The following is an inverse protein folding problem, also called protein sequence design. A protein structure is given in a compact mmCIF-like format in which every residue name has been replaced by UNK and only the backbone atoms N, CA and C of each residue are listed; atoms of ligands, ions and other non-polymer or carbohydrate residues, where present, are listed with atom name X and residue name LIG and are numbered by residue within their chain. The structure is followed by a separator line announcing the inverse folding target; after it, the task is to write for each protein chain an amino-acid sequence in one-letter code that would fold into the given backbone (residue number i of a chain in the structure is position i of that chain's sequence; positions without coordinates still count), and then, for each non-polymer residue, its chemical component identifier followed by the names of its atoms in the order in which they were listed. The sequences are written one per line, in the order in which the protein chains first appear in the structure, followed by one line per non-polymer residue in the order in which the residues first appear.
data_IF_018078344434
#
_entry.id   IF_018078344434
#
_cell.length_a   1.000
_cell.length_b   1.000
_cell.length_c   1.000
_cell.angle_alpha   90.00
_cell.angle_beta   90.00
_cell.angle_gamma   90.00
#
_symmetry.space_group_name_H-M   'P 1'
#
loop_
_entity.id
_entity.type
_entity.pdbx_description
1 polymer ?
#
# COMPACT_ATOMS: atom_id res chain seq x y z
N UNK A 1 12.14 -12.99 3.10
CA UNK A 1 12.32 -11.78 2.35
C UNK A 1 11.77 -10.88 2.42
N UNK A 2 11.67 -9.45 2.49
CA UNK A 2 11.09 -8.22 2.69
C UNK A 2 10.18 -7.79 1.48
N UNK A 3 8.90 -7.27 1.18
CA UNK A 3 8.06 -7.09 0.33
C UNK A 3 7.58 -6.01 0.83
N UNK A 4 7.60 -4.73 -0.02
CA UNK A 4 6.89 -3.74 0.13
C UNK A 4 6.06 -3.52 -1.29
N UNK A 5 4.60 -3.85 -0.44
CA UNK A 5 3.24 -3.97 -1.57
C UNK A 5 2.37 -2.82 -1.64
N UNK A 6 2.32 -2.07 -2.33
CA UNK A 6 1.11 -0.82 -3.00
C UNK A 6 0.35 -1.47 -4.28
N UNK A 7 -0.97 -0.32 -4.26
CA UNK A 7 -1.18 -0.45 -5.59
C UNK A 7 -1.01 0.96 -5.65
N UNK A 8 -1.97 0.61 -7.55
CA UNK A 8 -1.53 2.30 -8.25
C UNK A 8 -2.43 2.14 -8.85
N UNK A 9 -3.46 3.61 -8.70
CA UNK A 9 -4.56 3.68 -9.47
C UNK A 9 -4.27 4.73 -10.71
N UNK A 10 -3.50 5.54 -10.91
CA UNK A 10 -3.00 7.01 -11.46
C UNK A 10 -2.47 7.52 -11.97
N UNK A 11 -1.96 7.93 -13.04
CA UNK A 11 -0.58 8.87 -13.38
C UNK A 11 -0.21 9.68 -12.27
N UNK A 12 -1.58 10.45 -11.39
CA UNK A 12 -0.54 11.43 -10.55
C UNK A 12 -0.28 10.76 -9.44
N UNK A 13 0.02 9.61 -9.38
CA UNK A 13 0.48 8.81 -8.02
C UNK A 13 1.92 8.65 -8.21
N UNK A 14 2.73 8.57 -9.71
CA UNK A 14 3.98 8.12 -9.79
C UNK A 14 4.68 8.91 -9.19
N UNK A 15 4.66 10.05 -8.91
CA UNK A 15 5.91 10.93 -7.74
C UNK A 15 5.87 10.38 -6.44
N UNK A 16 4.78 9.93 -6.08
CA UNK A 16 4.66 9.27 -4.04
C UNK A 16 5.08 8.11 -4.51
N UNK A 17 4.93 6.93 -5.24
CA UNK A 17 4.87 6.03 -5.80
C UNK A 17 6.51 5.72 -5.55
N UNK A 18 7.12 6.67 -6.91
CA UNK A 18 8.46 6.88 -6.80
C UNK A 18 9.53 6.86 -5.63
N UNK A 19 8.81 8.29 -4.96
CA UNK A 19 9.54 8.47 -3.74
C UNK A 19 9.36 7.33 -2.74
N UNK A 20 8.19 6.77 -2.32
CA UNK A 20 7.98 5.61 -1.51
C UNK A 20 8.82 4.43 -2.00
N UNK A 21 9.07 3.86 -3.38
CA UNK A 21 10.16 3.16 -3.55
C UNK A 21 11.54 3.62 -3.31
N UNK A 22 12.17 5.00 -3.28
CA UNK A 22 13.17 5.25 -3.12
C UNK A 22 14.23 5.11 -1.36
N UNK A 23 12.62 5.62 -0.53
CA UNK A 23 12.91 5.41 0.66
C UNK A 23 13.17 4.44 1.25
N UNK A 24 12.50 3.12 0.54
CA UNK A 24 12.07 1.86 0.97
C UNK A 24 13.65 0.65 0.38
N UNK A 25 14.57 1.71 -0.70
CA UNK A 25 15.01 1.11 -1.71
C UNK A 25 15.95 -0.11 -0.97
N UNK A 26 17.28 -0.05 0.01
CA UNK A 26 18.12 -0.54 0.73
C UNK A 26 17.50 -1.41 1.83
N UNK A 27 16.31 -1.69 2.14
CA UNK A 27 15.68 -2.22 3.18
C UNK A 27 14.46 -3.46 2.14
N UNK A 28 14.03 -3.54 1.13
CA UNK A 28 13.26 -4.02 0.37
C UNK A 28 13.78 -5.21 -0.15
N UNK A 29 13.46 -6.37 -0.51
CA UNK A 29 14.27 -7.37 -1.45
C UNK A 29 12.97 -7.40 -2.54
N UNK A 30 11.85 -7.10 -2.61
CA UNK A 30 11.13 -7.03 -4.06
C UNK A 30 9.69 -5.78 -3.36
N UNK A 31 8.97 -5.00 -4.76
CA UNK A 31 8.46 -4.26 -4.56
C UNK A 31 6.98 -4.96 -5.12
N UNK A 32 5.74 -5.25 -4.32
CA UNK A 32 4.83 -5.70 -5.74
C UNK A 32 3.66 -3.95 -5.73
N UNK A 33 3.72 -4.18 -7.02
CA UNK A 33 2.80 -3.10 -7.79
C UNK A 33 1.16 -3.67 -8.27
N UNK A 34 0.61 -3.82 -7.53
CA UNK A 34 -1.04 -3.90 -7.57
C UNK A 34 -1.79 -2.97 -8.69
N UNK A 35 -2.30 -3.12 -9.95
CA UNK A 35 -3.32 -2.56 -10.29
C UNK A 35 -4.51 -3.18 -10.49
N UNK A 36 -5.75 -2.18 -10.53
CA UNK A 36 -6.57 -3.23 -10.69
C UNK A 36 -7.64 -2.66 -11.49
N UNK A 37 -7.90 -3.51 -12.02
CA UNK A 37 -9.57 -2.87 -13.41
C UNK A 37 -10.97 -2.57 -12.57
N UNK A 38 -11.05 -2.46 -11.39
CA UNK A 38 -12.22 -1.84 -10.75
C UNK A 38 -11.88 -0.85 -9.75
N UNK A 39 -12.60 0.26 -9.42
CA UNK A 39 -12.18 0.88 -8.04
C UNK A 39 -13.18 0.31 -7.26
N UNK A 40 -12.36 0.80 -5.76
CA UNK A 40 -13.36 0.39 -4.81
C UNK A 40 -14.69 0.68 -4.40
N UNK A 41 -15.41 1.47 -4.72
CA UNK A 41 -16.46 1.98 -5.20
C UNK A 41 -17.10 0.95 -6.02
N UNK A 42 -16.79 -0.59 -6.37
CA UNK A 42 -17.52 -1.38 -7.54
C UNK A 42 -17.51 -1.10 -8.79
N UNK A 43 -17.29 -0.12 -9.06
CA UNK A 43 -17.17 0.84 -10.72
C UNK A 43 -15.92 0.33 -11.74
N UNK A 44 -15.89 0.55 -13.07
CA UNK A 44 -14.75 -0.05 -13.57
C UNK A 44 -13.83 1.08 -13.50
N UNK A 45 -12.56 0.30 -13.24
CA UNK A 45 -11.08 1.71 -13.65
C UNK A 45 -11.16 2.76 -14.63
N UNK A 46 -10.88 3.82 -14.52
CA UNK A 46 -11.30 5.09 -15.94
C UNK A 46 -10.21 4.26 -16.84
N UNK A 47 -9.09 3.70 -16.38
CA UNK A 47 -7.66 3.23 -17.24
C UNK A 47 -7.18 1.88 -16.79
N UNK A 48 -7.08 0.83 -17.80
CA UNK A 48 -6.97 -0.49 -17.30
C UNK A 48 -5.24 -0.71 -17.61
N UNK A 49 -4.83 -0.79 -16.59
CA UNK A 49 -3.12 -1.35 -16.47
C UNK A 49 -2.31 -0.38 -17.10
N UNK A 50 -2.50 1.22 -16.92
CA UNK A 50 -1.59 1.75 -17.69
C UNK A 50 -0.05 2.01 -16.86
N UNK A 51 0.43 1.01 -15.97
CA UNK A 51 1.65 1.21 -14.31
C UNK A 51 2.69 0.82 -16.03
N UNK A 52 2.35 0.09 -16.67
CA UNK A 52 3.35 -0.12 -18.03
C UNK A 52 4.29 0.71 -18.64
N UNK A 53 3.45 2.21 -18.81
CA UNK A 53 3.33 3.75 -19.54
C UNK A 53 4.30 3.84 -18.99
N UNK A 54 4.47 4.06 -17.50
CA UNK A 54 5.28 5.12 -16.44
C UNK A 54 6.41 4.26 -16.18
N UNK A 55 6.45 2.73 -16.39
CA UNK A 55 7.61 1.86 -15.95
C UNK A 55 8.86 2.60 -16.35
N UNK A 56 9.24 3.43 -17.14
CA UNK A 56 10.33 3.95 -17.26
C UNK A 56 10.84 5.19 -16.86
N UNK A 57 10.42 5.58 -15.78
CA UNK A 57 9.92 6.68 -14.98
C UNK A 57 10.97 6.45 -13.66
N UNK A 58 10.99 4.82 -13.29
CA UNK A 58 11.74 4.42 -12.47
C UNK A 58 13.34 4.48 -12.78
N UNK A 59 14.00 4.20 -11.56
CA UNK A 59 15.54 3.89 -12.11
C UNK A 59 15.61 2.66 -12.03
N UNK A 60 16.48 2.27 -13.06
CA UNK A 60 17.02 0.82 -13.60
C UNK A 60 16.44 -0.06 -12.32
N UNK A 61 17.38 0.44 -11.38
CA UNK A 61 18.05 -0.54 -10.07
C UNK A 61 16.37 -0.93 -9.33
N UNK A 62 15.87 0.25 -8.86
CA UNK A 62 14.29 -0.11 -8.98
C UNK A 62 13.10 -0.80 -9.87
N UNK A 63 13.57 -0.78 -11.16
CA UNK A 63 12.79 -1.65 -11.77
C UNK A 63 13.05 -3.23 -11.62
N UNK A 64 13.99 -3.75 -11.56
CA UNK A 64 14.59 -5.32 -11.25
C UNK A 64 13.85 -5.81 -9.67
N UNK A 65 13.42 -5.12 -8.80
CA UNK A 65 12.97 -5.26 -8.05
C UNK A 65 11.01 -5.15 -8.33
N UNK A 66 10.93 -4.57 -9.17
CA UNK A 66 9.62 -4.78 -9.32
C UNK A 66 8.44 -5.73 -9.67
N UNK A 67 7.45 -6.74 -8.84
CA UNK A 67 6.50 -7.54 -9.41
C UNK A 67 5.52 -6.88 -9.67
N UNK A 68 4.59 -6.46 -11.09
CA UNK A 68 3.80 -5.61 -11.28
C UNK A 68 2.62 -7.05 -11.29
N UNK A 69 1.67 -6.29 -10.91
CA UNK A 69 0.01 -7.68 -10.74
C UNK A 69 -0.81 -6.59 -12.00
N UNK A 70 -1.35 -7.14 -12.64
CA UNK A 70 -2.21 -7.12 -12.99
C UNK A 70 -3.76 -7.42 -12.77
N UNK A 71 -4.41 -6.93 -11.89
CA UNK A 71 -5.18 -7.46 -10.85
C UNK A 71 -6.98 -7.57 -11.41
N UNK A 72 -7.06 -8.60 -12.22
CA UNK A 72 -8.49 -8.72 -12.51
C UNK A 72 -9.44 -9.02 -11.51
N UNK A 73 -10.56 -8.62 -10.88
CA UNK A 73 -11.22 -8.15 -10.00
C UNK A 73 -12.94 -7.85 -9.72
N UNK A 74 -13.24 -7.89 -11.16
CA UNK A 74 -14.75 -7.59 -11.61
C UNK A 74 -15.44 -8.49 -11.05
N UNK A 75 -14.81 -9.83 -11.27
CA UNK A 75 -16.32 -10.83 -10.60
C UNK A 75 -15.98 -11.29 -9.16
N UNK A 76 -14.97 -10.11 -8.39
CA UNK A 76 -15.23 -10.33 -7.03
C UNK A 76 -15.34 -8.99 -6.15
N UNK A 77 -15.76 -7.88 -6.56
CA UNK A 77 -16.05 -7.00 -6.38
C UNK A 77 -17.57 -6.91 -5.79
N UNK A 78 -17.96 -6.09 -4.86
CA UNK A 78 -19.35 -5.69 -4.55
C UNK A 78 -19.66 -4.39 -5.45
N UNK A 79 -20.75 -4.41 -6.53
CA UNK A 79 -21.46 -3.87 -7.01
C UNK A 79 -22.08 -2.73 -6.39
N UNK A 80 -21.80 -1.37 -6.65
CA UNK A 80 -21.79 0.06 -6.13
C UNK A 80 -23.49 0.40 -5.45
N UNK A 81 -24.46 -0.48 -5.61
CA UNK A 81 -25.88 0.20 -5.51
C UNK A 81 -26.33 -0.71 -4.39
N UNK A 82 -25.52 -2.00 -3.34
CA UNK A 82 -25.74 -2.33 -2.16
C UNK A 82 -24.80 -1.67 -0.94
N UNK A 83 -25.51 -1.77 -0.12
CA UNK A 83 -25.35 -1.15 1.32
C UNK A 83 -23.38 -0.47 1.36
N UNK A 84 -23.28 0.81 1.05
CA UNK A 84 -22.39 1.51 0.86
C UNK A 84 -20.88 1.32 1.62
N UNK A 85 -21.30 0.89 3.14
CA UNK A 85 -20.48 0.96 3.77
C UNK A 85 -19.61 -0.80 3.87
N UNK A 86 -20.11 -2.07 3.74
CA UNK A 86 -20.63 -2.99 3.53
C UNK A 86 -19.28 -3.45 2.36
N UNK A 87 -20.07 -2.38 1.23
CA UNK A 87 -19.02 -2.23 -0.30
C UNK A 87 -17.79 -1.92 -0.31
N UNK A 88 -17.90 -1.20 0.29
CA UNK A 88 -16.31 -0.20 0.40
C UNK A 88 -15.45 -1.21 1.20
N UNK A 89 -16.04 -1.53 2.65
CA UNK A 89 -15.04 -2.35 3.51
C UNK A 89 -14.32 -3.23 3.05
N UNK A 90 -15.01 -4.08 1.89
CA UNK A 90 -15.45 -5.72 0.93
C UNK A 90 -14.57 -5.55 -0.10
N UNK A 91 -14.62 -4.33 -1.11
CA UNK A 91 -13.86 -4.45 -1.79
C UNK A 91 -12.35 -3.40 -1.58
N UNK A 92 -12.37 -2.66 -0.54
CA UNK A 92 -10.88 -2.05 0.01
C UNK A 92 -10.00 -3.03 0.61
N UNK A 93 -10.96 -4.22 1.18
CA UNK A 93 -10.32 -5.71 1.85
C UNK A 93 -9.67 -6.62 0.67
N UNK A 94 -10.54 -6.84 -0.38
CA UNK A 94 -10.06 -7.87 -0.98
C UNK A 94 -8.66 -7.02 -2.37
N UNK A 95 -8.79 -5.03 -2.35
CA UNK A 95 -7.65 -4.43 -2.93
C UNK A 95 -6.35 -4.90 -2.36
N UNK A 96 -6.23 -4.71 -0.88
CA UNK A 96 -5.50 -5.05 -0.46
C UNK A 96 -5.14 -6.53 0.11
N UNK A 97 -5.77 -7.28 -0.02
CA UNK A 97 -5.36 -8.44 0.17
C UNK A 97 -5.18 -9.52 -0.91
N UNK A 98 -5.37 -8.61 -2.14
CA UNK A 98 -5.48 -9.68 -3.72
C UNK A 98 -4.14 -10.24 -3.86
N UNK A 99 -2.97 -9.71 -3.56
CA UNK A 99 -1.57 -10.07 -3.98
C UNK A 99 -1.33 -11.29 -3.36
N UNK A 100 -1.97 -11.71 -2.09
CA UNK A 100 -1.82 -12.90 -1.56
C UNK A 100 -1.83 -14.46 -2.37
N UNK A 101 -3.36 -14.35 -3.32
CA UNK A 101 -3.93 -15.28 -4.35
C UNK A 101 -2.83 -15.08 -5.39
N UNK A 102 -2.03 -14.27 -5.77
CA UNK A 102 -0.95 -14.05 -7.14
C UNK A 102 -0.14 -14.66 -6.85
N UNK A 103 0.45 -14.39 -5.41
CA UNK A 103 2.20 -15.20 -5.53
C UNK A 103 2.29 -15.91 -4.42
N UNK A 104 3.67 -16.85 -3.63
CA UNK A 104 4.04 -17.16 -3.09
C UNK A 104 4.62 -16.79 -1.90
N UNK A 105 4.98 -17.08 -0.61
CA UNK A 105 5.11 -16.45 0.38
C UNK A 105 5.41 -17.50 1.57
N UNK A 106 6.79 -17.02 2.08
CA UNK A 106 7.12 -17.74 3.27
C UNK A 106 6.72 -17.41 4.47
N UNK A 107 5.96 -18.17 5.77
CA UNK A 107 5.66 -17.84 6.87
C UNK A 107 6.66 -16.66 7.33
N UNK A 108 8.21 -16.40 7.47
CA UNK A 108 8.44 -15.79 7.96
C UNK A 108 8.65 -14.47 6.44
N UNK A 109 8.59 -14.23 5.94
CA UNK A 109 8.58 -13.43 4.82
C UNK A 109 7.49 -12.05 5.33
N UNK A 110 8.29 -10.49 5.38
CA UNK A 110 7.43 -9.62 6.11
C UNK A 110 7.06 -8.76 5.25
N UNK A 111 5.96 -8.63 4.73
CA UNK A 111 4.74 -8.11 3.75
C UNK A 111 4.51 -6.44 4.32
N UNK A 112 5.32 -5.32 4.06
CA UNK A 112 5.10 -3.80 4.47
C UNK A 112 3.39 -3.46 3.22
N UNK A 113 2.49 -3.19 3.91
CA UNK A 113 1.26 -2.73 2.63
C UNK A 113 1.16 -1.50 3.27
N UNK A 114 1.51 -0.81 2.22
CA UNK A 114 0.85 0.73 2.07
C UNK A 114 0.37 1.04 1.31
N UNK A 115 0.17 2.57 1.05
CA UNK A 115 -0.68 3.13 -0.03
C UNK A 115 0.37 3.88 -0.92
N UNK A 116 0.22 4.55 -2.12
CA UNK A 116 1.00 4.50 -3.12
C UNK A 116 1.96 6.23 -2.33
N UNK A 117 0.80 6.96 -1.36
CA UNK A 117 1.05 7.90 -0.96
C UNK A 117 1.33 7.66 0.23
N UNK A 118 1.82 6.78 0.85
CA UNK A 118 2.54 6.37 2.40
C UNK A 118 3.85 6.09 2.42
N UNK A 119 4.51 7.14 2.75
CA UNK A 119 5.71 7.06 2.96
C UNK A 119 6.15 6.91 3.90
N UNK A 120 7.05 5.99 3.91
CA UNK A 120 7.65 5.17 5.56
C UNK A 120 9.26 5.87 5.03
N UNK A 121 9.59 6.78 6.29
CA UNK A 121 11.09 7.16 6.10
C UNK A 121 12.26 6.49 6.16
N UNK A 122 13.03 6.42 4.77
CA UNK A 122 14.53 5.19 4.71
C UNK A 122 15.00 5.41 6.46
N UNK A 123 15.71 5.66 7.15
CA UNK A 123 16.42 5.73 8.07
C UNK A 123 15.25 4.65 9.18
N UNK A 124 14.24 4.99 9.10
CA UNK A 124 13.18 4.23 9.92
C UNK A 124 12.59 2.99 9.99
N UNK A 125 13.50 2.02 8.89
CA UNK A 125 13.11 0.78 8.51
C UNK A 125 13.99 -0.17 9.19
N UNK A 126 15.35 0.18 9.95
CA UNK A 126 16.12 -0.83 10.82
C UNK A 126 15.04 -1.07 12.16
N UNK A 127 14.35 0.29 12.23
CA UNK A 127 13.39 -0.19 14.18
C UNK A 127 12.91 -0.94 13.63
N UNK A 128 11.54 -0.55 12.80
CA UNK A 128 10.36 -0.77 11.96
C UNK A 128 10.57 -2.13 12.39
N UNK A 129 11.91 -2.57 11.27
CA UNK A 129 11.68 -4.35 11.08
C UNK A 129 12.05 -5.18 12.34
N UNK A 130 13.32 -4.57 13.10
CA UNK A 130 12.93 -4.81 14.54
C UNK A 130 11.71 -5.32 15.26
N UNK A 131 10.96 -4.55 15.49
CA UNK A 131 10.00 -4.27 15.89
C UNK A 131 8.81 -5.55 15.50
N UNK A 132 8.77 -5.83 14.02
CA UNK A 132 8.07 -6.80 13.43
C UNK A 132 8.87 -8.17 14.07
N UNK A 133 10.23 -8.45 13.74
CA UNK A 133 11.14 -9.51 14.06
C UNK A 133 10.51 -10.20 15.59
N UNK A 134 10.27 -8.94 16.76
CA UNK A 134 9.90 -9.06 17.95
C UNK A 134 8.32 -9.07 18.12
N UNK A 135 7.44 -8.92 17.35
CA UNK A 135 5.91 -8.69 17.93
C UNK A 135 5.10 -9.85 16.58
N UNK A 136 5.82 -9.91 15.38
CA UNK A 136 5.12 -10.56 14.40
C UNK A 136 4.18 -9.73 13.45
N UNK A 137 3.54 -8.81 14.32
CA UNK A 137 2.73 -7.47 13.26
C UNK A 137 2.86 -6.13 14.19
N UNK A 138 3.27 -5.26 13.11
CA UNK A 138 3.05 -3.89 13.61
C UNK A 138 2.56 -2.89 12.76
N UNK A 139 1.39 -1.86 13.32
CA UNK A 139 0.84 -0.74 12.69
C UNK A 139 2.07 0.64 12.78
N UNK A 140 1.80 1.14 11.60
CA UNK A 140 2.31 2.51 11.81
C UNK A 140 1.97 3.46 11.93
N UNK A 141 2.41 4.09 12.34
CA UNK A 141 1.95 6.02 13.06
C UNK A 141 2.74 6.70 11.84
N UNK A 142 2.18 7.72 10.87
CA UNK A 142 2.62 8.76 9.89
C UNK A 142 1.66 10.15 10.43
N UNK A 143 2.57 11.20 9.82
CA UNK A 143 2.35 12.36 9.23
C UNK A 143 0.64 12.27 8.36
N UNK A 144 0.09 13.21 8.78
CA UNK A 144 -1.40 13.48 7.78
C UNK A 144 -1.43 14.53 6.76
N UNK A 145 -1.13 14.72 5.62
CA UNK A 145 -1.10 15.84 4.55
C UNK A 145 -2.69 15.78 4.20
N UNK A 146 -3.07 17.10 4.04
CA UNK A 146 -3.92 17.51 2.86
C UNK A 146 -3.97 18.41 1.93
N UNK A 147 -4.49 17.67 0.69
CA UNK A 147 -4.47 19.14 -0.58
C UNK A 147 -2.77 19.32 -1.03
N UNK A 148 -2.06 19.60 0.50
CA UNK A 148 -0.95 20.18 -0.34
C UNK A 148 0.28 19.20 0.94
N UNK A 149 1.69 19.46 0.30
CA UNK A 149 2.57 18.52 1.46
C UNK A 149 3.02 19.31 2.70
N UNK A 150 2.73 20.72 2.55
CA UNK A 150 2.58 22.17 3.76
C UNK A 150 1.37 21.89 4.84
N UNK A 151 0.12 21.17 4.39
CA UNK A 151 -1.03 21.39 4.80
C UNK A 151 -1.08 20.11 6.24
N UNK A 152 -0.24 20.07 6.96
CA UNK A 152 -0.35 18.97 8.49
C UNK A 152 -1.36 18.68 8.81
N UNK A 153 -2.39 17.81 9.22
CA UNK A 153 -3.52 17.52 10.18
C UNK A 153 -2.83 17.34 11.61
N UNK A 154 -3.09 18.24 12.29
CA UNK A 154 -2.14 18.22 13.74
C UNK A 154 -2.79 17.24 14.89
N UNK A 155 -4.22 17.16 14.58
CA UNK A 155 -5.55 16.65 15.32
C UNK A 155 -5.35 15.10 14.90
N UNK A 156 -5.37 14.89 14.30
CA UNK A 156 -5.12 13.11 13.80
C UNK A 156 -3.75 12.64 13.21
N UNK A 157 -3.27 11.59 14.04
CA UNK A 157 -2.09 10.42 13.55
C UNK A 157 -2.71 9.42 12.76
N UNK A 158 -2.70 9.31 12.01
CA UNK A 158 -2.64 8.02 10.80
C UNK A 158 -1.98 6.99 10.90
N UNK A 159 -2.79 5.89 11.96
CA UNK A 159 -2.31 5.03 12.18
C UNK A 159 -2.72 3.68 11.05
N UNK A 160 -2.01 3.55 10.10
CA UNK A 160 -2.74 2.61 9.46
C UNK A 160 -2.26 2.23 8.04
N UNK A 161 -0.68 2.24 7.49
CA UNK A 161 0.33 0.95 7.47
C UNK A 161 0.72 -0.21 8.39
N UNK A 162 0.70 -1.14 7.58
CA UNK A 162 0.73 -2.49 8.61
C UNK A 162 2.03 -3.49 8.07
N UNK A 163 3.12 -3.59 8.83
CA UNK A 163 3.89 -4.97 8.49
C UNK A 163 3.91 -5.82 9.22
N UNK A 164 4.07 -7.18 9.12
CA UNK A 164 3.76 -8.17 9.63
C UNK A 164 4.78 -9.21 8.84
N UNK A 165 5.32 -10.37 9.56
CA UNK A 165 5.48 -11.49 8.74
C UNK A 165 4.38 -12.11 8.45
N UNK A 166 4.45 -12.65 7.50
CA UNK A 166 3.53 -13.41 6.35
C UNK A 166 2.25 -14.13 7.14
N UNK A 167 2.92 -15.17 7.87
CA UNK A 167 1.88 -16.03 8.58
C UNK A 167 1.48 -15.64 9.29
N UNK A 168 0.81 -14.17 10.04
CA UNK A 168 -0.03 -13.66 10.81
C UNK A 168 -1.30 -13.19 9.75
N UNK A 169 -1.16 -13.19 8.43
CA UNK A 169 -2.28 -12.95 7.75
C UNK A 169 -2.48 -13.97 7.03
N UNK A 170 -1.73 -15.09 6.77
CA UNK A 170 -1.89 -16.19 5.92
C UNK A 170 -3.44 -17.13 5.80
N UNK A 171 -3.83 -16.86 6.69
CA UNK A 171 -5.08 -17.54 6.80
C UNK A 171 -6.18 -16.92 6.74
N UNK A 172 -6.34 -15.52 6.45
CA UNK A 172 -7.16 -14.49 6.42
C UNK A 172 -7.29 -14.58 5.01
N UNK A 173 -8.54 -14.47 4.01
CA UNK A 173 -8.54 -13.82 2.58
C UNK A 173 -9.83 -13.03 2.77
N UNK A 174 -10.13 -11.76 1.94
CA UNK A 174 -9.08 -11.17 2.09
C UNK A 174 -8.38 -10.32 3.51
N UNK A 175 -6.95 -10.66 3.45
CA UNK A 175 -6.62 -10.32 4.66
C UNK A 175 -6.63 -9.02 5.37
N UNK A 176 -6.86 -8.45 6.55
CA UNK A 176 -6.55 -6.85 7.06
C UNK A 176 -5.61 -6.42 7.09
N UNK A 177 -4.39 -6.14 6.22
CA UNK A 177 -3.35 -5.51 6.08
C UNK A 177 -3.48 -3.92 6.31
N UNK A 178 -4.15 -3.58 6.90
CA UNK A 178 -4.33 -2.46 7.45
C UNK A 178 -3.98 -2.15 9.25
N UNK A 179 -4.25 -3.21 9.92
CA UNK A 179 -4.08 -2.78 11.43
C UNK A 179 -2.95 -3.86 11.95
N UNK A 180 -2.87 -3.63 13.03
CA UNK A 180 -1.70 -4.54 13.69
C UNK A 180 -1.79 -4.14 15.39
N UNK A 181 -1.11 -5.48 16.00
CA UNK A 181 -1.81 -5.33 17.06
C UNK A 181 -1.05 -4.65 18.15
N UNK A 182 0.00 -3.94 17.90
CA UNK A 182 0.98 -3.11 18.58
C UNK A 182 1.05 -1.71 17.33
N UNK A 183 1.00 -0.86 17.97
CA UNK A 183 0.94 0.44 17.00
C UNK A 183 2.55 1.13 17.11
N UNK A 184 3.48 0.97 16.74
CA UNK A 184 4.89 2.30 16.57
C UNK A 184 4.61 3.41 17.16
N UNK A 185 5.50 3.51 18.16
CA UNK A 185 5.45 4.71 19.04
C UNK A 185 5.59 5.79 19.15
N UNK A 186 6.55 6.06 17.52
CA UNK A 186 6.95 7.29 16.69
C UNK A 186 6.20 7.05 15.61
N UNK A 187 6.10 8.65 14.58
CA UNK A 187 5.73 8.71 13.33
C UNK A 187 6.65 8.47 12.27
N UNK A 188 6.36 7.41 12.02
CA UNK A 188 7.84 7.18 11.03
C UNK A 188 7.93 7.26 9.67
N UNK A 189 6.89 8.03 8.83
CA UNK A 189 6.60 8.34 7.98
C UNK A 189 5.51 9.54 7.28
N UNK A 190 5.48 10.05 6.27
CA UNK A 190 3.93 10.36 5.81
C UNK A 190 3.05 10.24 4.80
N UNK A 191 1.97 10.52 5.32
CA UNK A 191 0.38 10.44 4.49
C UNK A 191 -0.15 11.64 3.74
N UNK A 192 0.55 11.14 2.48
CA UNK A 192 -0.13 12.48 1.59
C UNK A 192 -1.96 12.18 0.85
N UNK A 193 -2.57 12.52 1.42
CA UNK A 193 -3.96 12.10 1.74
C UNK A 193 -4.07 13.61 0.36
N UNK A 194 -4.93 13.20 -0.58
CA UNK A 194 -5.15 13.97 -1.84
C UNK A 194 -4.50 15.42 -1.81
N UNK A 195 -3.08 15.19 -2.44
CA UNK A 195 -2.24 15.92 -2.33
C UNK A 195 -1.70 15.85 -4.03
N UNK A 196 -2.98 16.18 -5.02
CA UNK A 196 -2.92 16.69 -6.22
C UNK A 196 -3.38 17.77 -6.42
N UNK A 197 -3.96 18.32 -8.14
CA UNK A 197 -4.34 19.41 -8.03
C UNK A 197 -5.94 19.42 -7.85
N UNK A 198 -6.89 20.00 -8.17
CA UNK A 198 -8.35 20.26 -8.81
C UNK A 198 -8.16 19.39 -9.94
N UNK A 199 -7.27 19.48 -10.73
CA UNK A 199 -7.64 18.93 -12.04
C UNK A 199 -7.48 17.50 -11.99
N UNK A 200 -6.17 16.80 -11.15
CA UNK A 200 -6.33 15.16 -10.65
C UNK A 200 -6.84 14.82 -9.86
N UNK A 201 -7.97 15.66 -9.09
CA UNK A 201 -9.32 14.59 -8.59
C UNK A 201 -10.13 14.15 -9.33
#
# INVERSE_FOLDING_TARGET
MIYLKTYFYSPHEIKFLKLNLLEAYDYIDKFIICEYNMRHTGLPSKNDYIFEEHINEFPEELRDKIIYLKCDIKDKVIPAYDNEHIMLSHNVRLMRGYFQSQLEFEDEDIVISVEADEIIYGHKYPDILKSVEQHGSVALNLWQFFYKPNYLWINKDWVAPNIAKFKEHKNEYPANWRYGPITFPERVGCHFCYCMSVDEM
#
